data_IF_706277338196
#
_entry.id   IF_706277338196
#
_cell.length_a   1.000
_cell.length_b   1.000
_cell.length_c   1.000
_cell.angle_alpha   90.00
_cell.angle_beta   90.00
_cell.angle_gamma   90.00
#
_symmetry.space_group_name_H-M   'P 1'
#
loop_
_entity.id
_entity.type
_entity.pdbx_description
1 polymer ?
#
# COMPACT_ATOMS: atom_id res chain seq x y z
N UNK A 1 5.00 6.03 -17.26
CA UNK A 1 5.92 4.63 -17.66
C UNK A 1 6.94 4.42 -17.16
N UNK A 2 7.44 4.60 -16.00
CA UNK A 2 8.39 3.89 -15.42
C UNK A 2 8.24 4.33 -13.87
N UNK A 3 7.74 5.18 -13.12
CA UNK A 3 7.53 5.57 -12.00
C UNK A 3 6.33 5.34 -11.60
N UNK A 4 5.42 5.00 -12.25
CA UNK A 4 4.01 5.24 -11.55
C UNK A 4 3.51 6.36 -10.95
N UNK A 5 4.32 7.29 -11.12
CA UNK A 5 3.83 9.12 -10.57
C UNK A 5 3.54 8.99 -9.38
N UNK A 6 2.27 9.85 -8.98
CA UNK A 6 2.19 10.27 -7.40
C UNK A 6 1.27 9.19 -6.29
N UNK A 7 0.83 8.22 -7.04
CA UNK A 7 -0.06 6.72 -6.39
C UNK A 7 1.04 6.30 -5.94
N UNK A 8 1.67 5.70 -6.95
CA UNK A 8 2.86 5.53 -6.38
C UNK A 8 4.02 5.97 -5.32
N UNK A 9 3.55 6.98 -5.56
CA UNK A 9 4.78 7.68 -4.59
C UNK A 9 4.69 7.47 -3.01
N UNK A 10 3.32 8.42 -3.35
CA UNK A 10 2.29 8.12 -1.66
C UNK A 10 2.27 6.76 -1.38
N UNK A 11 1.44 5.85 -2.15
CA UNK A 11 1.24 4.45 -1.47
C UNK A 11 2.69 4.24 -0.77
N UNK A 12 4.05 4.02 -1.29
CA UNK A 12 4.62 3.10 -0.44
C UNK A 12 5.10 4.35 0.89
N UNK A 13 4.30 4.75 1.19
CA UNK A 13 4.43 5.72 2.12
C UNK A 13 3.43 5.38 3.31
N UNK A 14 1.96 5.72 2.57
CA UNK A 14 1.09 5.78 3.53
C UNK A 14 0.31 4.69 3.71
N UNK A 15 0.11 3.91 2.48
CA UNK A 15 -0.27 2.43 2.41
C UNK A 15 0.42 1.15 3.33
N UNK A 16 1.91 1.43 3.21
CA UNK A 16 3.29 0.95 3.98
C UNK A 16 2.57 0.99 5.65
N UNK A 17 2.31 2.15 6.18
CA UNK A 17 1.56 2.35 7.41
C UNK A 17 0.11 2.09 7.83
N UNK A 18 -0.07 1.78 7.07
CA UNK A 18 -2.05 1.45 6.80
C UNK A 18 -1.57 -0.29 6.82
N UNK A 19 -0.98 -0.89 6.48
CA UNK A 19 -0.64 -2.52 6.12
C UNK A 19 0.36 -3.09 7.88
N UNK A 20 0.74 -1.99 7.55
CA UNK A 20 1.89 -2.37 9.17
C UNK A 20 0.76 -2.00 10.93
N UNK A 21 -0.25 -1.04 10.57
CA UNK A 21 -0.73 -1.27 11.90
C UNK A 21 -2.17 -1.99 11.26
N UNK A 22 -2.37 -2.22 10.70
CA UNK A 22 -3.79 -3.37 10.21
C UNK A 22 -2.89 -4.85 10.31
N UNK A 23 -2.06 -5.16 10.87
CA UNK A 23 -0.96 -6.26 10.20
C UNK A 23 -1.34 -7.04 9.29
N UNK A 24 -1.05 -6.61 7.90
CA UNK A 24 -1.01 -6.94 6.84
C UNK A 24 -0.44 -6.86 5.75
N UNK A 25 1.17 -6.82 6.54
CA UNK A 25 2.44 -6.82 5.63
C UNK A 25 2.78 -7.83 4.97
N UNK A 26 2.42 -9.19 5.53
CA UNK A 26 2.23 -10.05 4.32
C UNK A 26 0.79 -10.80 3.58
N UNK A 27 0.37 -9.81 3.29
CA UNK A 27 -1.25 -9.88 3.15
C UNK A 27 -1.40 -9.03 1.53
N UNK A 28 -2.16 -8.87 1.04
CA UNK A 28 -2.95 -8.21 0.04
C UNK A 28 -4.56 -7.99 0.09
N UNK A 29 -5.11 -7.27 -1.32
CA UNK A 29 -6.52 -7.14 -1.38
C UNK A 29 -6.92 -8.33 -2.25
N UNK A 30 -8.10 -8.95 -1.89
CA UNK A 30 -8.59 -9.58 -2.41
C UNK A 30 -9.49 -9.22 -3.90
N UNK A 31 -9.76 -7.55 -3.38
CA UNK A 31 -10.68 -7.56 -4.27
C UNK A 31 -9.97 -5.61 -4.44
N UNK A 32 -10.16 -5.52 -5.25
CA UNK A 32 -9.73 -3.89 -6.19
C UNK A 32 -10.54 -3.41 -6.95
N UNK A 33 -10.98 -2.33 -7.22
CA UNK A 33 -11.38 -1.19 -8.49
C UNK A 33 -11.01 0.01 -8.10
N UNK A 34 -11.20 0.70 -9.35
CA UNK A 34 -10.52 2.23 -9.61
C UNK A 34 -11.74 2.59 -9.70
N UNK A 35 -12.42 3.61 -8.78
CA UNK A 35 -13.69 4.47 -8.85
C UNK A 35 -13.86 5.70 -9.16
N UNK A 36 -12.24 6.15 -9.37
CA UNK A 36 -11.83 7.64 -9.61
C UNK A 36 -10.32 7.76 -10.10
N UNK A 37 -10.31 8.42 -11.08
CA UNK A 37 -9.24 8.56 -12.02
C UNK A 37 -9.29 9.81 -13.08
N UNK A 38 -8.60 10.60 -12.70
CA UNK A 38 -8.05 11.79 -13.76
C UNK A 38 -6.54 11.90 -14.37
N UNK A 39 -6.84 11.35 -15.50
CA UNK A 39 -4.88 11.47 -15.97
C UNK A 39 -4.62 13.07 -16.10
N UNK A 40 -3.61 13.40 -15.99
CA UNK A 40 -2.59 14.23 -16.70
C UNK A 40 -2.89 15.12 -17.72
N UNK A 41 -3.82 16.52 -17.79
CA UNK A 41 -3.89 17.04 -18.95
C UNK A 41 -2.07 17.15 -20.01
N UNK A 42 -1.24 16.66 -18.87
CA UNK A 42 -0.06 17.46 -20.13
C UNK A 42 0.95 15.58 -20.88
N UNK A 43 1.05 16.51 -22.51
CA UNK A 43 2.19 15.07 -22.47
C UNK A 43 3.27 14.36 -21.97
N UNK A 44 3.76 15.10 -20.96
CA UNK A 44 4.67 14.84 -20.33
C UNK A 44 4.49 13.53 -19.29
N UNK A 45 3.48 13.58 -18.25
CA UNK A 45 3.06 13.08 -17.34
C UNK A 45 1.93 12.19 -17.77
N UNK A 46 1.88 10.69 -18.06
CA UNK A 46 0.61 9.62 -17.87
C UNK A 46 0.30 8.98 -16.94
N UNK A 47 0.01 9.65 -15.84
CA UNK A 47 -0.15 9.24 -14.57
C UNK A 47 -1.30 9.91 -13.78
N UNK A 48 -2.00 9.24 -13.26
CA UNK A 48 -3.38 10.21 -12.49
C UNK A 48 -3.01 11.00 -11.75
N UNK A 49 -3.42 12.57 -11.82
CA UNK A 49 -3.25 13.13 -10.30
C UNK A 49 -4.61 13.58 -9.71
N UNK A 50 -5.76 12.85 -9.93
CA UNK A 50 -6.86 12.43 -9.04
C UNK A 50 -6.62 11.16 -8.92
N UNK A 51 -7.29 10.37 -8.10
CA UNK A 51 -7.62 8.65 -7.96
C UNK A 51 -8.16 8.20 -6.68
N UNK A 52 -9.24 7.67 -6.61
CA UNK A 52 -9.65 6.50 -5.54
C UNK A 52 -9.56 5.17 -5.96
N UNK A 53 -8.92 4.56 -5.58
CA UNK A 53 -8.65 2.63 -5.28
C UNK A 53 -9.60 2.35 -4.26
N UNK A 54 -10.70 1.23 -4.71
CA UNK A 54 -11.30 0.77 -3.22
C UNK A 54 -10.73 -0.63 -3.23
N UNK A 55 -10.69 -1.28 -1.95
CA UNK A 55 -10.07 -2.75 -1.97
C UNK A 55 -10.41 -3.15 -0.54
N UNK A 56 -10.57 -4.23 -1.15
CA UNK A 56 -11.11 -5.53 0.18
C UNK A 56 -10.31 -6.20 0.49
N UNK A 57 -9.73 -6.32 1.83
CA UNK A 57 -8.78 -6.99 2.27
C UNK A 57 -9.44 -8.15 3.30
N UNK A 58 -8.74 -9.36 3.44
CA UNK A 58 -8.81 -10.59 4.44
C UNK A 58 -9.75 -10.19 5.15
N UNK A 59 -11.12 -10.65 5.74
CA UNK A 59 -11.88 -10.40 7.05
C UNK A 59 -12.62 -9.32 6.49
N UNK A 60 -13.32 -9.07 5.16
CA UNK A 60 -13.80 -8.24 4.90
C UNK A 60 -13.36 -6.51 5.02
N UNK A 61 -12.23 -6.07 5.60
CA UNK A 61 -12.02 -4.99 5.57
C UNK A 61 -11.40 -3.90 4.39
N UNK A 62 -12.93 -2.90 4.34
CA UNK A 62 -12.61 -2.26 3.78
C UNK A 62 -11.51 -1.00 3.35
N UNK A 63 -11.00 -0.70 2.36
CA UNK A 63 -9.99 -0.55 2.28
C UNK A 63 -9.47 0.66 1.17
N UNK A 64 -9.54 2.26 1.52
CA UNK A 64 -9.48 3.21 0.32
C UNK A 64 -7.96 4.13 0.46
N UNK A 65 -7.81 4.54 -0.73
CA UNK A 65 -7.20 4.48 -0.92
C UNK A 65 -6.88 5.96 -2.11
N UNK A 66 -6.97 7.07 -2.05
CA UNK A 66 -7.17 8.61 -2.65
C UNK A 66 -6.37 9.92 -2.80
N UNK A 67 -6.65 10.64 -3.57
CA UNK A 67 -5.65 11.74 -3.55
C UNK A 67 -6.62 12.74 -2.56
N UNK A 68 -7.62 12.67 -2.77
CA UNK A 68 -8.55 13.75 -2.32
C UNK A 68 -8.77 13.74 -0.68
N UNK A 69 -8.68 12.57 0.36
CA UNK A 69 -8.44 12.45 1.77
C UNK A 69 -7.58 13.19 2.34
N UNK A 70 -7.09 13.21 3.30
CA UNK A 70 -6.40 14.10 4.19
C UNK A 70 -5.04 13.32 4.09
N UNK A 71 -3.93 14.01 4.26
CA UNK A 71 -2.60 13.47 4.01
C UNK A 71 -2.75 12.22 5.00
N UNK A 72 -1.64 11.27 5.16
CA UNK A 72 -1.59 10.22 6.46
C UNK A 72 -2.61 9.28 5.97
N UNK A 73 -2.65 8.33 7.33
CA UNK A 73 -2.92 7.38 7.40
C UNK A 73 -4.48 7.34 8.59
N UNK A 74 -5.73 6.67 8.50
CA UNK A 74 -6.34 6.61 9.50
C UNK A 74 -7.12 5.29 9.01
N UNK A 75 -7.15 4.45 10.56
CA UNK A 75 -7.96 3.33 10.69
C UNK A 75 -9.24 3.61 11.28
N UNK A 76 -10.17 3.19 10.90
CA UNK A 76 -11.57 3.08 11.63
C UNK A 76 -12.18 1.68 11.99
N UNK A 77 -12.52 1.51 13.74
CA UNK A 77 -12.91 0.50 13.83
C UNK A 77 -13.99 0.59 14.88
N UNK A 78 -14.83 -0.24 15.20
CA UNK A 78 -15.93 -0.62 16.16
C UNK A 78 -15.65 0.47 17.20
N UNK A 79 -14.73 0.75 17.86
CA UNK A 79 -14.59 1.68 19.53
C UNK A 79 -14.34 2.93 19.08
N UNK A 80 -13.88 3.21 17.18
CA UNK A 80 -13.11 4.63 17.14
C UNK A 80 -12.31 4.87 16.16
N UNK A 81 -11.45 5.46 15.85
CA UNK A 81 -10.46 5.88 14.70
C UNK A 81 -9.04 6.26 15.35
N UNK A 82 -7.85 6.12 14.83
CA UNK A 82 -7.08 6.51 15.27
C UNK A 82 -5.97 6.82 13.76
N UNK A 83 -5.75 8.13 13.83
CA UNK A 83 -4.91 8.21 12.58
C UNK A 83 -3.71 8.91 12.72
N UNK A 84 -2.65 8.83 11.70
CA UNK A 84 -1.41 9.49 11.28
C UNK A 84 -0.71 10.02 10.58
N UNK A 85 -0.09 10.75 10.66
CA UNK A 85 0.36 11.88 9.61
C UNK A 85 1.81 12.26 9.86
N UNK A 86 3.11 12.37 9.66
CA UNK A 86 4.38 12.63 10.07
C UNK A 86 4.42 13.79 11.34
N UNK A 87 4.59 13.26 12.07
CA UNK A 87 4.71 14.19 13.46
C UNK A 87 3.45 14.36 14.17
N UNK A 88 2.33 13.81 13.73
CA UNK A 88 0.78 13.71 13.87
C UNK A 88 0.04 12.90 14.50
N UNK A 89 -0.18 12.07 15.27
CA UNK A 89 -1.26 11.21 16.08
C UNK A 89 -2.30 11.88 16.39
N UNK A 90 -3.74 11.44 16.07
CA UNK A 90 -4.90 11.85 16.53
C UNK A 90 -5.73 10.48 16.33
N UNK A 91 -6.77 10.87 17.20
CA UNK A 91 -7.68 9.68 17.85
C UNK A 91 -8.78 10.25 18.26
N UNK A 92 -10.07 9.54 17.76
CA UNK A 92 -11.65 9.87 18.17
C UNK A 92 -11.66 10.03 20.27
N UNK A 93 -10.39 8.99 20.92
CA UNK A 93 -10.18 9.25 21.71
C UNK A 93 -9.37 9.31 22.20
N UNK A 94 -9.06 10.66 22.97
CA UNK A 94 -7.05 11.37 23.08
C UNK A 94 -6.37 10.77 24.22
N UNK A 95 -6.98 9.47 24.46
CA UNK A 95 -6.56 8.66 25.51
C UNK A 95 -5.19 7.74 24.56
N UNK A 96 -5.59 7.38 23.44
CA UNK A 96 -5.01 6.44 22.62
C UNK A 96 -3.58 7.25 22.11
N UNK A 97 -3.64 8.69 21.96
CA UNK A 97 -2.58 9.21 21.69
C UNK A 97 -1.91 9.71 22.86
N UNK A 98 -1.73 9.63 24.01
CA UNK A 98 -0.95 9.59 25.06
C UNK A 98 0.03 8.72 25.15
N UNK A 99 1.41 8.91 25.81
CA UNK A 99 2.33 8.30 25.90
C UNK A 99 2.78 6.96 26.38
N UNK A 100 1.54 7.16 27.79
CA UNK A 100 1.28 6.41 28.54
C UNK A 100 0.50 5.26 28.68
N UNK A 101 -0.12 5.26 27.34
CA UNK A 101 -1.20 4.32 26.91
C UNK A 101 -0.06 2.84 26.96
N UNK A 102 -1.24 1.92 27.21
CA UNK A 102 -0.75 0.89 27.24
C UNK A 102 -1.06 0.15 25.93
N UNK A 103 -0.29 -0.21 24.84
CA UNK A 103 -0.46 -0.26 23.62
C UNK A 103 -1.35 -1.89 23.18
N UNK A 104 -1.36 -2.77 24.28
CA UNK A 104 -1.87 -3.86 24.52
C UNK A 104 -0.18 -5.14 23.79
N UNK A 105 -0.47 -6.13 24.01
CA UNK A 105 0.41 -7.20 23.38
C UNK A 105 0.97 -7.25 22.08
N UNK A 106 0.39 -6.56 21.16
CA UNK A 106 0.84 -6.43 19.94
C UNK A 106 2.17 -5.36 19.94
N UNK A 107 3.41 -6.11 19.40
CA UNK A 107 4.81 -4.98 19.16
C UNK A 107 5.27 -5.07 17.97
N UNK A 108 5.18 -3.55 17.47
CA UNK A 108 5.61 -3.64 15.90
C UNK A 108 7.35 -3.35 16.38
N UNK A 109 8.47 -3.73 15.21
CA UNK A 109 9.63 -3.83 15.31
C UNK A 109 10.07 -2.04 15.17
N UNK A 110 10.74 -1.67 15.95
CA UNK A 110 11.19 -0.45 15.66
C UNK A 110 12.84 -0.12 15.11
N UNK A 111 12.59 0.96 14.74
CA UNK A 111 14.31 1.44 14.38
C UNK A 111 14.25 2.60 14.51
N UNK A 112 15.87 3.33 15.19
CA UNK A 112 15.78 4.73 14.86
C UNK A 112 16.67 5.14 13.82
N UNK A 113 17.16 4.43 13.35
CA UNK A 113 18.03 4.50 12.55
C UNK A 113 17.62 3.44 11.39
N UNK A 114 17.31 4.20 9.95
CA UNK A 114 17.45 3.24 8.72
C UNK A 114 18.28 2.86 8.06
N UNK A 115 19.00 3.34 7.89
CA UNK A 115 20.54 3.29 7.34
C UNK A 115 20.84 2.18 8.06
N UNK A 116 20.97 2.37 9.59
CA UNK A 116 21.62 1.45 10.11
C UNK A 116 21.44 -0.29 10.02
N UNK A 117 20.09 0.08 10.66
CA UNK A 117 19.18 -1.17 10.32
C UNK A 117 19.17 -1.80 8.82
N UNK A 118 19.70 -1.36 7.94
CA UNK A 118 20.03 -2.22 6.77
C UNK A 118 21.20 -2.99 6.67
N UNK A 119 22.32 -1.79 7.36
CA UNK A 119 24.14 -2.48 7.62
C UNK A 119 23.76 -3.57 8.50
N UNK A 120 23.02 -3.34 9.47
CA UNK A 120 22.96 -4.63 10.51
C UNK A 120 22.37 -5.85 9.52
N UNK A 121 21.37 -5.62 9.10
CA UNK A 121 20.73 -6.62 8.18
C UNK A 121 21.69 -7.30 7.11
N UNK A 122 22.68 -6.72 6.78
CA UNK A 122 23.55 -7.28 5.44
C UNK A 122 24.77 -8.13 6.68
N UNK A 123 24.86 -7.84 7.10
CA UNK A 123 25.93 -8.33 8.66
C UNK A 123 25.51 -9.51 9.21
N UNK A 124 24.21 -9.32 9.83
CA UNK A 124 23.66 -10.40 10.60
C UNK A 124 23.14 -11.24 9.64
N UNK A 125 22.47 -11.07 8.61
CA UNK A 125 21.06 -11.72 7.68
C UNK A 125 19.95 -11.54 8.08
N UNK A 126 19.67 -11.26 9.07
CA UNK A 126 18.31 -10.82 9.52
C UNK A 126 17.34 -9.69 8.45
N UNK A 127 16.30 -10.16 9.09
CA UNK A 127 15.43 -9.23 7.85
C UNK A 127 15.44 -7.92 8.87
N UNK A 128 15.47 -6.72 7.86
CA UNK A 128 15.07 -5.26 7.95
C UNK A 128 13.79 -4.97 8.30
N UNK A 129 13.89 -3.93 9.27
CA UNK A 129 11.84 -3.63 9.78
C UNK A 129 11.50 -3.02 8.38
N UNK A 130 11.97 -2.74 7.64
CA UNK A 130 11.46 -2.33 6.15
C UNK A 130 12.58 -3.38 4.84
N UNK A 131 11.29 -4.51 5.22
CA UNK A 131 11.69 -5.34 4.07
C UNK A 131 11.27 -5.44 2.10
N UNK A 132 11.90 -5.48 1.40
CA UNK A 132 11.61 -5.75 0.14
C UNK A 132 10.26 -6.46 -0.17
N UNK A 133 9.62 -7.48 0.75
CA UNK A 133 8.64 -7.71 0.95
C UNK A 133 7.44 -7.14 1.10
N UNK A 134 7.97 -6.29 2.30
CA UNK A 134 6.58 -5.31 2.88
C UNK A 134 6.52 -4.53 1.87
N UNK A 135 7.62 -3.88 1.34
CA UNK A 135 7.23 -2.59 0.23
C UNK A 135 6.49 -3.29 -0.81
N UNK A 136 6.79 -4.28 -1.43
CA UNK A 136 6.17 -5.25 -2.58
C UNK A 136 4.72 -4.98 -2.29
N UNK A 137 4.41 -5.60 -1.17
CA UNK A 137 2.90 -6.05 -0.66
C UNK A 137 2.15 -4.69 -0.52
N UNK A 138 2.94 -3.38 -0.02
CA UNK A 138 2.66 -2.25 0.50
C UNK A 138 1.88 -1.48 -1.00
N UNK A 139 2.91 -1.75 -2.10
CA UNK A 139 2.61 -0.74 -3.28
C UNK A 139 1.78 -1.78 -4.58
N UNK A 140 1.57 -2.81 -4.09
CA UNK A 140 0.48 -4.13 -4.92
C UNK A 140 -0.56 -3.55 -5.14
N UNK A 141 -1.28 -2.53 -4.64
CA UNK A 141 -2.95 -2.15 -4.52
C UNK A 141 -2.84 -1.09 -5.80
N UNK A 142 -1.83 0.16 -5.79
CA UNK A 142 -1.66 0.86 -6.76
C UNK A 142 -1.63 0.58 -8.25
N UNK A 143 -0.52 -0.69 -8.81
CA UNK A 143 -0.38 -1.55 -9.57
C UNK A 143 -1.75 -2.32 -9.54
N UNK A 144 -2.48 -2.91 -9.16
CA UNK A 144 -3.66 -3.33 -9.50
C UNK A 144 -4.77 -2.50 -9.76
N UNK A 145 -5.18 -1.30 -8.97
CA UNK A 145 -5.76 0.15 -9.43
C UNK A 145 -5.58 0.66 -10.96
N UNK A 146 -4.30 0.57 -10.84
CA UNK A 146 -3.86 1.40 -12.91
C UNK A 146 -4.62 0.13 -13.04
N UNK A 147 -4.40 -1.33 -13.04
CA UNK A 147 -4.89 -2.85 -14.11
C UNK A 147 -6.76 -2.57 -14.30
N UNK A 148 -7.19 -1.86 -13.14
CA UNK A 148 -8.74 -2.02 -13.00
C UNK A 148 -9.11 -0.82 -13.87
N UNK A 149 -8.54 0.42 -13.58
CA UNK A 149 -8.43 1.70 -14.94
C UNK A 149 -8.67 1.46 -16.12
N UNK A 150 -7.57 0.92 -16.46
CA UNK A 150 -7.00 0.51 -17.99
C UNK A 150 -8.27 -0.46 -18.06
N UNK A 151 -8.89 -1.47 -17.80
CA UNK A 151 -9.65 -2.34 -18.13
C UNK A 151 -11.49 -2.20 -17.37
N UNK A 152 -11.52 -1.06 -17.08
CA UNK A 152 -13.09 -0.51 -16.29
C UNK A 152 -13.70 -1.19 -15.69
N UNK A 153 -13.07 -2.26 -14.93
CA UNK A 153 -13.21 -3.08 -14.21
C UNK A 153 -13.03 -3.55 -12.82
N UNK A 154 -13.65 -3.88 -11.67
CA UNK A 154 -13.42 -4.73 -10.70
C UNK A 154 -12.37 -5.66 -10.44
N UNK A 155 -11.38 -5.98 -10.08
CA UNK A 155 -10.07 -7.38 -10.37
C UNK A 155 -10.49 -7.95 -8.75
N UNK A 156 -10.33 -9.26 -8.60
CA UNK A 156 -10.15 -10.14 -7.99
C UNK A 156 -8.68 -10.74 -7.55
N UNK A 157 -8.02 -10.64 -6.86
CA UNK A 157 -6.46 -11.26 -6.61
C UNK A 157 -6.51 -11.77 -5.55
N UNK A 158 -5.38 -13.10 -5.42
CA UNK A 158 -4.92 -13.80 -4.60
C UNK A 158 -3.39 -13.06 -4.11
N UNK A 159 -3.56 -12.59 -3.23
CA UNK A 159 -2.20 -12.44 -2.70
C UNK A 159 -1.44 -13.43 -2.33
N UNK A 160 -1.29 -14.44 -2.08
CA UNK A 160 -0.41 -15.51 -2.11
C UNK A 160 0.12 -15.94 -2.90
N UNK A 161 -0.38 -16.18 -4.85
CA UNK A 161 -0.17 -16.61 -5.57
C UNK A 161 0.32 -15.33 -6.41
N UNK A 162 0.07 -14.13 -6.12
CA UNK A 162 -0.08 -12.70 -6.98
C UNK A 162 -0.50 -12.62 -8.06
N UNK A 163 -2.31 -13.38 -8.00
CA UNK A 163 -2.36 -13.39 -9.45
C UNK A 163 -3.81 -13.31 -9.60
N UNK A 164 -4.21 -12.09 -10.26
CA UNK A 164 -5.33 -11.53 -10.83
C UNK A 164 -6.22 -12.93 -11.25
N UNK A 165 -7.33 -13.19 -10.48
CA UNK A 165 -8.14 -14.70 -10.83
C UNK A 165 -9.21 -14.24 -11.54
N UNK A 166 -9.04 -15.09 -12.43
CA UNK A 166 -10.36 -15.49 -14.27
C UNK A 166 -9.87 -14.21 -14.96
N UNK A 167 -9.19 -13.31 -14.87
CA UNK A 167 -8.45 -12.50 -15.76
C UNK A 167 -7.04 -11.76 -16.06
N UNK A 168 -7.00 -12.83 -17.25
CA UNK A 168 -5.62 -13.21 -18.02
C UNK A 168 -5.28 -11.98 -18.47
N UNK A 169 -6.46 -10.89 -18.72
CA UNK A 169 -5.96 -9.62 -19.43
C UNK A 169 -5.42 -8.43 -18.56
N UNK A 170 -5.90 -8.74 -17.30
CA UNK A 170 -5.32 -8.01 -15.97
C UNK A 170 -4.16 -8.27 -15.21
N UNK A 171 -4.08 -9.66 -15.57
CA UNK A 171 -2.81 -10.56 -15.07
C UNK A 171 -1.56 -10.06 -16.24
N UNK A 172 -1.56 -10.08 -17.38
CA UNK A 172 -0.99 -9.43 -18.17
C UNK A 172 -0.23 -7.83 -17.89
N UNK A 173 -1.09 -7.05 -17.39
CA UNK A 173 -0.82 -5.83 -17.10
C UNK A 173 0.18 -5.71 -15.98
N UNK A 174 0.15 -6.59 -14.74
CA UNK A 174 0.94 -7.07 -13.86
C UNK A 174 2.34 -6.88 -14.32
N UNK A 175 2.58 -7.71 -15.54
CA UNK A 175 4.08 -8.19 -15.95
C UNK A 175 4.13 -7.27 -17.36
N UNK A 176 5.71 -7.36 -17.41
CA UNK A 176 6.57 -6.50 -18.65
C UNK A 176 7.20 -7.21 -19.29
N UNK A 177 7.02 -7.52 -20.50
CA UNK A 177 7.97 -8.16 -21.55
C UNK A 177 9.37 -7.58 -21.68
N UNK A 178 10.23 -8.68 -21.22
CA UNK A 178 11.49 -8.02 -21.25
C UNK A 178 12.42 -7.82 -22.65
N UNK A 179 13.11 -6.57 -22.49
CA UNK A 179 13.61 -6.40 -24.38
C UNK A 179 15.18 -7.15 -24.09
N UNK A 180 15.34 -7.71 -25.29
CA UNK A 180 16.65 -8.50 -25.16
C UNK A 180 17.90 -7.63 -25.34
N UNK A 181 18.63 -8.10 -24.20
CA UNK A 181 18.87 -9.90 -24.00
C UNK A 181 18.35 -10.41 -22.71
N UNK A 182 17.76 -9.09 -22.03
CA UNK A 182 17.41 -9.46 -20.52
C UNK A 182 16.03 -10.45 -20.37
N UNK A 183 16.22 -11.29 -20.15
CA UNK A 183 14.91 -12.29 -19.54
C UNK A 183 14.42 -12.34 -18.15
N UNK A 184 13.59 -12.81 -17.46
CA UNK A 184 13.01 -12.87 -16.65
C UNK A 184 13.74 -14.48 -16.05
#
# INVERSE_FOLDING_TARGET
AYGGGNIMDWIGHHNDIAHWGAGMDASGPEEVEAIGWTQSSTDVYDTPVDYEIRCVYPGGVDWVIASHLPMGTRWIGEEGWVAVDRGKLTASDERWTRLDYDPGPVVIPASTDHIDNFIQGIKSRRTCVASAETAHRSITPGHLGFASHALGRRLRFDARTERVLNDSQAHALLDKTYRKPWKR
#
